data_IF_411886086068
#
_entry.id   IF_411886086068
#
_cell.length_a   1.000
_cell.length_b   1.000
_cell.length_c   1.000
_cell.angle_alpha   90.00
_cell.angle_beta   90.00
_cell.angle_gamma   90.00
#
_symmetry.space_group_name_H-M   'P 1'
#
loop_
_entity.id
_entity.type
_entity.pdbx_description
1 polymer ?
#
# COMPACT_ATOMS: atom_id res chain seq x y z
N UNK A 1 19.46 14.27 -22.70
CA UNK A 1 19.75 14.73 -20.72
C UNK A 1 18.99 13.43 -20.30
N UNK A 2 19.82 13.08 -19.26
CA UNK A 2 18.82 12.43 -18.01
C UNK A 2 16.92 13.09 -18.00
N UNK A 3 17.19 14.53 -18.30
CA UNK A 3 15.73 15.28 -17.79
C UNK A 3 15.03 15.14 -19.02
N UNK A 4 15.40 14.92 -19.96
CA UNK A 4 14.78 14.21 -21.18
C UNK A 4 14.31 13.15 -21.47
N UNK A 5 15.13 11.88 -20.65
CA UNK A 5 14.35 10.46 -20.57
C UNK A 5 13.62 10.45 -19.17
N UNK A 6 13.63 11.17 -18.57
CA UNK A 6 13.02 11.39 -17.26
C UNK A 6 11.13 11.67 -17.80
N UNK A 7 11.39 12.85 -18.34
CA UNK A 7 10.48 13.44 -18.87
C UNK A 7 9.39 12.47 -19.96
N UNK A 8 10.23 11.95 -20.92
CA UNK A 8 9.51 10.83 -21.47
C UNK A 8 9.33 9.65 -20.88
N UNK A 9 9.87 9.10 -19.96
CA UNK A 9 9.63 7.91 -18.90
C UNK A 9 8.12 8.29 -18.38
N UNK A 10 7.88 9.73 -17.52
CA UNK A 10 7.40 9.75 -16.65
C UNK A 10 6.04 10.70 -17.19
N UNK A 11 6.25 11.48 -18.26
CA UNK A 11 5.11 12.34 -18.94
C UNK A 11 4.06 11.65 -18.74
N UNK A 12 3.23 11.12 -18.63
CA UNK A 12 1.79 9.77 -18.28
C UNK A 12 1.82 10.45 -16.84
N UNK A 13 3.08 10.40 -16.25
CA UNK A 13 2.81 10.39 -14.68
C UNK A 13 2.62 11.69 -14.04
N UNK A 14 3.59 12.57 -14.47
CA UNK A 14 3.85 13.83 -13.84
C UNK A 14 2.78 14.86 -14.50
N UNK A 15 1.89 14.31 -15.66
CA UNK A 15 0.82 15.31 -16.01
C UNK A 15 -0.39 15.20 -14.75
N UNK A 16 -0.29 14.16 -13.80
CA UNK A 16 -1.36 14.29 -13.13
C UNK A 16 -0.87 14.74 -11.50
N UNK A 17 -1.07 15.86 -11.00
CA UNK A 17 -0.51 16.62 -10.41
C UNK A 17 -0.83 16.07 -8.93
N UNK A 18 -1.82 15.12 -8.73
CA UNK A 18 -2.08 13.63 -7.02
C UNK A 18 -1.31 13.04 -7.18
N UNK A 19 -0.77 12.00 -8.30
CA UNK A 19 0.25 11.60 -8.80
C UNK A 19 1.38 12.04 -8.43
N UNK A 20 1.95 13.17 -8.78
CA UNK A 20 3.31 14.08 -8.46
C UNK A 20 3.69 14.18 -7.00
N UNK A 21 2.24 14.73 -6.21
CA UNK A 21 2.86 15.31 -4.91
C UNK A 21 2.70 13.79 -3.95
N UNK A 22 1.79 12.76 -4.21
CA UNK A 22 1.51 11.66 -3.26
C UNK A 22 2.90 10.26 -3.50
N UNK A 23 3.94 10.71 -4.50
CA UNK A 23 4.52 9.23 -5.11
C UNK A 23 5.91 10.03 -4.54
N UNK A 24 6.05 10.92 -4.81
CA UNK A 24 7.63 11.87 -4.75
C UNK A 24 8.40 11.22 -5.57
N UNK A 25 7.39 10.90 -7.72
CA UNK A 25 8.30 9.80 -8.46
C UNK A 25 9.70 10.74 -9.00
N UNK A 26 10.02 11.81 -8.70
CA UNK A 26 10.97 12.17 -9.31
C UNK A 26 12.56 11.92 -9.05
N UNK A 27 12.64 10.43 -9.51
CA UNK A 27 13.98 9.75 -9.36
C UNK A 27 14.91 11.15 -9.54
N UNK A 28 16.27 11.15 -8.85
CA UNK A 28 17.32 12.20 -8.65
C UNK A 28 18.40 11.68 -8.81
N UNK A 29 18.93 11.19 -10.54
CA UNK A 29 20.13 10.52 -10.36
C UNK A 29 21.42 11.66 -10.00
N UNK A 30 22.31 11.31 -9.11
CA UNK A 30 23.30 12.13 -8.91
C UNK A 30 24.42 12.30 -10.36
N UNK A 31 24.78 13.26 -10.31
CA UNK A 31 25.98 13.85 -11.20
C UNK A 31 27.17 12.82 -11.72
N UNK A 32 27.53 11.91 -10.82
CA UNK A 32 28.17 10.80 -10.74
C UNK A 32 27.75 9.35 -9.80
N UNK A 33 26.88 8.90 -10.39
CA UNK A 33 25.93 7.59 -10.02
C UNK A 33 27.23 6.37 -9.62
N UNK A 34 26.84 5.84 -8.37
CA UNK A 34 27.12 4.89 -8.44
C UNK A 34 26.94 3.22 -9.51
N UNK A 35 27.78 2.17 -9.68
CA UNK A 35 27.20 1.52 -10.40
C UNK A 35 25.77 0.71 -9.99
N UNK A 36 25.53 0.67 -8.76
CA UNK A 36 24.34 0.35 -8.25
C UNK A 36 23.14 1.65 -8.72
N UNK A 37 23.27 2.76 -8.15
CA UNK A 37 22.15 3.79 -8.65
C UNK A 37 21.93 3.73 -10.06
N UNK A 38 22.74 3.09 -11.10
CA UNK A 38 22.84 3.11 -12.19
C UNK A 38 22.23 1.99 -12.91
N UNK A 39 22.09 0.72 -12.39
CA UNK A 39 21.69 -0.39 -12.66
C UNK A 39 20.12 -0.23 -12.32
N UNK A 40 20.20 0.63 -11.17
CA UNK A 40 18.40 0.99 -10.03
C UNK A 40 17.68 2.17 -11.22
N UNK A 41 18.60 3.01 -11.74
CA UNK A 41 17.90 3.34 -13.02
C UNK A 41 17.44 2.96 -14.18
N UNK A 42 18.17 1.81 -14.59
CA UNK A 42 17.81 1.67 -15.66
C UNK A 42 16.99 0.59 -15.35
N UNK A 43 16.84 -0.56 -14.16
CA UNK A 43 15.25 -0.75 -13.96
C UNK A 43 14.04 -0.43 -13.72
N UNK A 44 14.12 0.75 -13.27
CA UNK A 44 12.81 2.13 -12.79
C UNK A 44 12.27 2.09 -14.32
N UNK A 45 13.42 2.34 -15.13
CA UNK A 45 12.86 2.63 -16.79
C UNK A 45 12.59 1.64 -17.51
N UNK A 46 12.91 0.74 -17.01
CA UNK A 46 11.82 -0.96 -17.64
C UNK A 46 10.49 -0.82 -16.88
N UNK A 47 10.65 -0.61 -15.90
CA UNK A 47 9.62 -0.98 -14.71
C UNK A 47 8.33 0.22 -15.22
N UNK A 48 8.77 1.64 -15.47
CA UNK A 48 7.60 2.53 -15.92
C UNK A 48 7.16 2.74 -17.38
N UNK A 49 8.13 1.92 -17.89
CA UNK A 49 8.00 1.42 -19.37
C UNK A 49 6.65 0.47 -19.36
N UNK A 50 6.60 -0.41 -18.55
CA UNK A 50 5.61 -1.49 -18.31
C UNK A 50 3.92 -0.46 -18.43
N UNK A 51 3.09 -0.68 -19.63
CA UNK A 51 1.59 0.16 -19.38
C UNK A 51 0.81 -1.06 -18.18
N UNK A 52 1.05 -1.99 -17.98
CA UNK A 52 0.27 -2.27 -17.07
C UNK A 52 0.44 -2.28 -15.53
N UNK A 53 1.89 -1.64 -15.40
CA UNK A 53 2.07 -0.95 -14.57
C UNK A 53 1.75 0.12 -14.20
N UNK A 54 1.92 0.83 -15.09
CA UNK A 54 1.53 2.44 -15.37
C UNK A 54 -0.19 2.57 -14.54
N UNK A 55 -0.79 1.36 -15.21
CA UNK A 55 -2.47 1.35 -15.10
C UNK A 55 -2.71 0.82 -13.36
N UNK A 56 -1.74 -0.10 -12.99
CA UNK A 56 -2.33 -0.31 -11.91
C UNK A 56 -1.28 1.06 -10.68
N UNK A 57 -0.58 1.98 -11.64
CA UNK A 57 -0.24 3.06 -10.18
C UNK A 57 -1.55 3.94 -10.58
N UNK A 58 -2.00 4.13 -11.89
CA UNK A 58 -2.84 4.78 -11.75
C UNK A 58 -4.53 4.53 -10.75
N UNK A 59 -4.50 3.27 -10.80
CA UNK A 59 -5.55 2.66 -9.95
C UNK A 59 -5.36 2.93 -8.31
N UNK A 60 -4.58 2.80 -8.02
CA UNK A 60 -3.84 2.44 -6.71
C UNK A 60 -4.12 4.31 -6.04
N UNK A 61 -3.55 5.59 -6.94
CA UNK A 61 -3.57 6.81 -6.88
C UNK A 61 -5.35 7.12 -6.94
N UNK A 62 -6.04 6.25 -7.48
CA UNK A 62 -7.61 6.97 -7.91
C UNK A 62 -8.25 6.72 -6.58
N UNK A 63 -8.03 5.10 -6.25
CA UNK A 63 -8.80 4.38 -5.31
C UNK A 63 -8.20 5.49 -3.51
N UNK A 64 -6.85 6.03 -3.62
CA UNK A 64 -6.38 6.84 -2.70
C UNK A 64 -7.63 8.22 -2.33
N UNK A 65 -7.46 8.70 -3.94
CA UNK A 65 -8.46 9.81 -3.68
C UNK A 65 -9.83 9.77 -3.73
N UNK A 66 -10.53 8.83 -3.72
CA UNK A 66 -11.84 8.37 -3.66
C UNK A 66 -11.92 8.39 -1.87
N UNK A 67 -11.10 7.37 -1.71
CA UNK A 67 -11.02 7.27 0.19
C UNK A 67 -10.87 8.46 0.58
N UNK A 68 -9.86 9.80 0.26
CA UNK A 68 -10.15 10.93 0.85
C UNK A 68 -11.56 11.49 0.75
N UNK A 69 -12.11 12.03 -0.45
CA UNK A 69 -13.40 12.04 -0.64
C UNK A 69 -14.69 11.55 0.01
N UNK A 70 -14.49 10.16 0.30
CA UNK A 70 -15.64 9.58 1.33
C UNK A 70 -15.58 9.15 2.96
N UNK A 71 -14.69 10.59 3.25
CA UNK A 71 -14.13 9.70 4.81
C UNK A 71 -13.82 9.06 5.15
N UNK A 72 -12.81 8.26 4.26
CA UNK A 72 -12.40 7.08 4.66
C UNK A 72 -11.28 7.67 6.12
N UNK A 73 -10.38 6.12 6.07
CA UNK A 73 -9.38 6.33 7.46
C UNK A 73 -7.82 7.78 6.91
N UNK A 74 -7.84 7.73 5.39
CA UNK A 74 -7.56 8.60 5.00
C UNK A 74 -7.20 10.10 4.81
N UNK A 75 -9.13 10.28 5.08
CA UNK A 75 -9.98 11.65 5.11
C UNK A 75 -9.51 12.45 6.19
N UNK A 76 -8.66 12.40 7.09
CA UNK A 76 -8.12 13.18 8.35
C UNK A 76 -6.63 13.24 8.15
N UNK A 77 -5.73 14.36 8.00
CA UNK A 77 -4.33 14.81 8.59
C UNK A 77 -3.96 13.66 9.22
N UNK A 78 -2.87 13.14 8.81
CA UNK A 78 -2.38 12.10 9.43
C UNK A 78 -3.45 11.00 9.99
N UNK A 79 -4.32 10.16 9.46
CA UNK A 79 -5.15 9.13 9.43
C UNK A 79 -4.61 7.92 9.18
N UNK A 80 -4.07 8.44 8.30
CA UNK A 80 -2.99 7.10 7.20
C UNK A 80 -2.29 6.62 7.86
N UNK A 81 -1.17 7.77 9.03
CA UNK A 81 0.10 7.16 9.63
C UNK A 81 -0.60 6.31 10.73
N UNK A 82 -1.68 6.83 11.11
CA UNK A 82 -1.95 6.24 12.52
C UNK A 82 -2.80 5.01 12.22
N UNK A 83 -3.50 4.62 11.51
CA UNK A 83 -4.08 3.41 11.14
C UNK A 83 -2.67 2.50 10.79
N UNK A 84 -1.54 2.73 9.96
CA UNK A 84 -0.33 2.69 9.00
C UNK A 84 0.43 1.83 10.77
N UNK A 85 0.44 2.95 11.66
CA UNK A 85 1.10 2.19 12.71
C UNK A 85 0.12 1.60 13.75
N UNK A 86 -1.09 1.61 13.96
CA UNK A 86 -1.71 0.51 14.59
C UNK A 86 -1.66 -0.72 14.12
N UNK A 87 -1.90 -0.66 12.67
CA UNK A 87 -2.07 -2.34 12.18
C UNK A 87 -0.88 -2.86 12.39
N UNK A 88 0.67 -2.24 11.94
CA UNK A 88 2.18 -3.13 12.21
C UNK A 88 2.21 -3.10 13.69
N UNK A 89 2.15 -2.55 14.72
CA UNK A 89 2.05 -2.95 16.02
C UNK A 89 0.72 -3.96 16.16
N UNK A 90 -0.14 -4.04 15.76
CA UNK A 90 -1.29 -5.09 16.56
C UNK A 90 -0.72 -6.68 16.12
N UNK A 91 -0.49 -6.38 14.09
CA UNK A 91 0.24 -7.47 13.32
C UNK A 91 1.66 -8.44 13.85
N UNK A 92 2.25 -7.26 14.35
CA UNK A 92 3.41 -7.48 14.34
C UNK A 92 3.68 -8.55 16.01
N UNK A 93 2.91 -7.74 17.51
CA UNK A 93 2.62 -8.31 18.25
C UNK A 93 1.96 -9.50 18.26
N UNK A 94 0.96 -9.95 17.49
CA UNK A 94 0.38 -11.19 16.97
C UNK A 94 1.07 -12.10 16.71
N UNK A 95 2.23 -12.05 14.97
CA UNK A 95 2.81 -12.67 14.88
C UNK A 95 3.96 -13.08 16.22
N UNK A 96 4.72 -12.03 16.65
CA UNK A 96 5.80 -12.59 18.04
C UNK A 96 4.92 -13.36 19.10
N UNK A 97 3.85 -13.78 19.17
CA UNK A 97 2.95 -14.44 19.57
C UNK A 97 2.46 -15.96 19.73
N UNK A 98 3.32 -15.97 17.85
CA UNK A 98 3.09 -16.88 17.53
C UNK A 98 1.48 -17.12 16.80
N UNK A 99 0.62 -16.36 16.40
CA UNK A 99 -0.94 -16.27 16.34
C UNK A 99 -1.12 -16.06 14.70
N UNK A 100 -1.42 -17.50 14.42
CA UNK A 100 -1.95 -18.17 12.96
C UNK A 100 -2.77 -16.86 12.48
N UNK A 101 -2.94 -16.65 11.18
CA UNK A 101 -4.00 -15.58 10.49
C UNK A 101 -5.09 -16.36 10.63
N UNK A 102 -5.15 -17.70 10.80
CA UNK A 102 -6.68 -18.54 10.63
C UNK A 102 -7.20 -18.63 12.08
N UNK A 103 -6.95 -18.10 12.80
CA UNK A 103 -7.07 -18.51 14.53
C UNK A 103 -8.20 -17.70 14.96
N UNK A 104 -8.40 -17.99 16.10
CA UNK A 104 -9.64 -17.42 16.33
C UNK A 104 -8.76 -15.78 17.23
N UNK A 105 -7.94 -16.26 17.56
CA UNK A 105 -6.85 -15.05 17.71
C UNK A 105 -6.82 -13.87 16.64
N UNK A 106 -6.27 -14.26 15.15
CA UNK A 106 -6.58 -13.34 14.18
C UNK A 106 -7.79 -12.55 14.00
N UNK A 107 -9.21 -13.48 14.22
CA UNK A 107 -10.44 -12.63 13.90
C UNK A 107 -10.11 -11.57 15.05
N UNK A 108 -9.73 -11.58 16.30
CA UNK A 108 -9.82 -10.52 17.55
C UNK A 108 -8.62 -9.04 17.19
N UNK A 109 -7.24 -9.61 16.04
CA UNK A 109 -6.44 -8.72 16.08
C UNK A 109 -7.54 -8.15 14.50
N UNK A 110 -8.59 -8.87 13.73
CA UNK A 110 -8.92 -7.73 12.56
C UNK A 110 -10.13 -6.94 13.18
N UNK A 111 -10.49 -7.25 14.25
CA UNK A 111 -11.83 -6.58 14.75
C UNK A 111 -11.47 -5.42 15.63
N UNK A 112 -10.38 -5.21 16.35
CA UNK A 112 -9.40 -3.99 16.93
C UNK A 112 -9.21 -3.28 15.79
N UNK A 113 -8.68 -3.75 14.65
CA UNK A 113 -8.40 -2.97 13.99
C UNK A 113 -9.00 -2.15 12.60
N UNK A 114 -10.37 -2.72 13.14
CA UNK A 114 -11.12 -2.53 12.21
C UNK A 114 -12.53 -1.80 12.46
N UNK A 115 -12.81 -2.07 13.79
CA UNK A 115 -13.62 -1.46 14.98
C UNK A 115 -15.09 -2.21 14.33
N UNK A 116 -14.93 -3.00 14.29
CA UNK A 116 -16.24 -4.32 14.15
C UNK A 116 -16.96 -3.70 12.70
N UNK A 117 -16.19 -3.65 11.66
CA UNK A 117 -16.46 -3.16 10.25
C UNK A 117 -17.22 -4.23 9.57
N UNK A 118 -18.11 -3.61 9.01
CA UNK A 118 -19.12 -4.91 8.05
C UNK A 118 -18.56 -5.17 6.96
N UNK A 119 -19.60 -5.97 5.87
CA UNK A 119 -19.08 -7.05 4.91
C UNK A 119 -18.26 -5.73 3.86
N UNK A 120 -19.10 -4.67 3.78
CA UNK A 120 -18.72 -4.32 2.70
C UNK A 120 -17.38 -3.04 2.89
N UNK A 121 -16.83 -2.53 4.45
CA UNK A 121 -15.92 -2.25 5.04
C UNK A 121 -14.59 -2.98 4.53
N UNK A 122 -14.70 -4.41 5.36
CA UNK A 122 -14.08 -5.34 4.96
C UNK A 122 -13.56 -6.27 3.57
N UNK A 123 -14.93 -6.28 2.76
CA UNK A 123 -14.41 -5.83 1.03
C UNK A 123 -13.34 -5.03 0.81
N UNK A 124 -13.68 -3.83 0.49
CA UNK A 124 -12.95 -2.42 0.66
C UNK A 124 -11.59 -2.47 1.33
N UNK A 125 -11.42 -2.88 2.40
CA UNK A 125 -10.00 -2.91 3.20
C UNK A 125 -9.44 -4.21 2.31
N UNK A 126 -9.92 -4.93 1.98
CA UNK A 126 -9.23 -6.48 1.23
C UNK A 126 -8.96 -5.98 0.03
N UNK A 127 -9.69 -5.48 -0.68
CA UNK A 127 -9.14 -4.62 -1.94
C UNK A 127 -7.98 -3.72 -2.32
N UNK A 128 -8.02 -3.01 -1.14
CA UNK A 128 -6.80 -1.82 -0.65
C UNK A 128 -5.36 -2.54 -0.21
N UNK A 129 -5.40 -3.95 0.53
CA UNK A 129 -4.61 -4.66 0.94
C UNK A 129 -4.09 -5.32 -0.07
N UNK A 130 -4.77 -5.93 -0.80
CA UNK A 130 -3.98 -6.75 -2.29
C UNK A 130 -3.88 -5.77 -3.29
N UNK A 131 -4.13 -4.33 -3.37
CA UNK A 131 -3.27 -3.05 -3.51
C UNK A 131 -1.99 -2.89 -3.49
N UNK A 132 -2.09 -2.46 -2.23
CA UNK A 132 -0.94 -2.28 -1.48
C UNK A 132 0.30 -3.40 -1.08
N UNK A 133 0.38 -4.31 -1.53
CA UNK A 133 0.75 -5.79 -1.86
C UNK A 133 1.27 -6.04 -3.41
N UNK A 134 0.92 -4.68 -4.13
CA UNK A 134 1.54 -4.96 -5.32
C UNK A 134 2.84 -4.71 -4.84
N UNK A 135 3.63 -6.20 -5.34
CA UNK A 135 5.19 -6.20 -5.26
C UNK A 135 6.17 -5.20 -6.09
N UNK A 136 5.07 -4.85 -7.30
CA UNK A 136 6.35 -3.64 -8.21
C UNK A 136 6.00 -2.19 -7.97
N UNK A 137 4.71 -2.09 -7.13
CA UNK A 137 4.87 -0.91 -6.57
C UNK A 137 5.97 -0.47 -4.95
N UNK A 138 6.29 -1.84 -4.44
CA UNK A 138 7.50 -2.21 -3.75
C UNK A 138 8.63 -2.00 -4.22
N UNK A 139 9.02 -2.59 -5.35
CA UNK A 139 9.90 -2.18 -6.13
C UNK A 139 10.38 -1.14 -6.57
N UNK A 140 9.17 -0.25 -7.09
CA UNK A 140 9.34 1.31 -7.29
C UNK A 140 9.90 1.81 -6.12
N UNK A 141 9.66 1.97 -5.10
CA UNK A 141 9.92 3.04 -4.17
C UNK A 141 11.58 2.84 -3.67
N UNK A 142 11.74 1.21 -3.78
CA UNK A 142 12.87 1.15 -2.95
C UNK A 142 13.63 1.48 -4.33
N UNK A 143 13.22 1.03 -5.86
CA UNK A 143 14.60 1.70 -6.64
C UNK A 143 14.95 3.51 -6.63
N UNK A 144 13.49 3.97 -6.32
CA UNK A 144 13.53 5.40 -6.58
C UNK A 144 14.23 5.96 -4.55
N UNK A 145 14.14 4.82 -3.70
CA UNK A 145 15.33 4.95 -2.91
C UNK A 145 16.52 5.16 -3.30
N UNK A 146 17.13 3.84 -3.42
CA UNK A 146 18.42 3.59 -4.04
C UNK A 146 18.60 4.92 -4.90
N UNK A 147 18.17 5.08 -6.05
CA UNK A 147 18.74 6.31 -7.00
C UNK A 147 19.03 7.37 -5.99
N UNK A 148 18.10 8.12 -5.48
CA UNK A 148 18.38 9.20 -4.57
C UNK A 148 19.25 9.10 -3.37
N UNK A 149 19.61 7.82 -3.26
CA UNK A 149 20.40 7.53 -2.19
C UNK A 149 20.24 7.43 -0.48
N UNK A 150 18.90 7.60 -0.66
CA UNK A 150 18.05 7.48 0.38
C UNK A 150 18.00 5.88 0.59
N UNK A 151 17.90 5.50 2.06
CA UNK A 151 17.59 4.14 2.91
C UNK A 151 16.16 3.56 2.49
N UNK A 152 15.74 2.69 1.78
CA UNK A 152 14.67 1.90 1.81
C UNK A 152 13.70 1.85 3.15
N UNK A 153 12.40 2.29 2.73
CA UNK A 153 11.91 2.45 3.92
C UNK A 153 12.01 0.73 4.16
N UNK A 154 11.52 0.66 5.71
CA UNK A 154 10.97 -1.25 5.96
C UNK A 154 9.43 -1.34 5.09
N UNK A 155 9.45 -1.83 4.78
CA UNK A 155 8.37 -2.94 3.85
C UNK A 155 7.52 -3.30 4.82
N UNK A 156 6.13 -3.52 4.72
CA UNK A 156 5.59 -3.73 5.75
C UNK A 156 4.52 -5.51 5.28
N UNK A 157 5.16 -5.66 3.67
CA UNK A 157 4.89 -6.74 3.49
C UNK A 157 4.27 -7.79 3.91
N UNK A 158 5.28 -8.40 4.78
CA UNK A 158 4.71 -9.42 5.59
C UNK A 158 3.71 -9.55 6.70
N UNK A 159 3.35 -7.90 7.40
CA UNK A 159 2.11 -7.71 8.35
C UNK A 159 1.01 -7.40 7.17
N UNK A 160 1.13 -7.15 5.91
CA UNK A 160 0.05 -6.72 4.82
C UNK A 160 -0.50 -8.38 4.67
N UNK A 161 0.28 -9.03 4.13
CA UNK A 161 0.24 -10.39 3.68
C UNK A 161 -0.75 -11.19 5.27
N UNK A 162 -0.17 -11.53 6.27
CA UNK A 162 -0.71 -11.80 7.27
C UNK A 162 -1.99 -11.32 7.46
N UNK A 163 -2.28 -9.86 7.32
CA UNK A 163 -3.65 -9.53 7.45
C UNK A 163 -4.91 -9.44 6.84
N UNK A 164 -4.22 -9.28 5.13
CA UNK A 164 -4.70 -10.36 4.16
C UNK A 164 -5.39 -11.64 4.27
N UNK A 165 -4.73 -12.49 4.72
CA UNK A 165 -4.64 -13.86 5.28
C UNK A 165 -5.65 -14.06 6.61
N UNK A 166 -5.81 -13.27 7.44
CA UNK A 166 -6.90 -13.31 8.67
C UNK A 166 -8.36 -13.17 8.38
N UNK A 167 -7.78 -11.86 7.50
CA UNK A 167 -9.29 -11.20 6.56
C UNK A 167 -9.97 -12.17 5.73
N UNK A 168 -9.46 -12.83 5.06
CA UNK A 168 -9.53 -13.98 4.04
C UNK A 168 -10.03 -15.52 5.02
N UNK A 169 -9.41 -15.47 5.97
CA UNK A 169 -10.21 -16.88 6.45
C UNK A 169 -10.87 -16.86 7.43
N UNK A 170 -11.76 -15.22 7.81
CA UNK A 170 -12.78 -15.23 8.72
C UNK A 170 -13.66 -13.35 7.69
N UNK A 171 -14.00 -14.36 6.76
CA UNK A 171 -15.32 -13.11 6.27
C UNK A 171 -16.44 -12.96 7.23
N UNK A 172 -17.19 -11.88 7.78
CA UNK A 172 -17.79 -11.70 8.58
C UNK A 172 -18.59 -12.22 9.11
N UNK A 173 -19.10 -12.81 10.50
CA UNK A 173 -20.02 -13.21 10.82
C UNK A 173 -21.45 -12.41 10.72
N UNK A 174 -22.15 -13.09 9.90
CA UNK A 174 -23.76 -12.06 9.70
C UNK A 174 -24.08 -11.41 10.71
N UNK A 175 -24.66 -10.45 10.79
CA UNK A 175 -25.02 -9.61 11.67
C UNK A 175 -26.13 -10.37 12.52
N UNK A 176 -26.02 -10.97 13.60
CA UNK A 176 -26.98 -11.23 14.52
C UNK A 176 -28.76 -10.67 14.17
N UNK A 177 -29.18 -11.96 14.05
CA UNK A 177 -30.23 -11.34 13.42
C UNK A 177 -31.48 -11.08 15.05
N UNK A 178 -32.30 -10.57 15.22
CA UNK A 178 -32.91 -10.09 16.23
C UNK A 178 -33.59 -10.98 16.77
N UNK A 179 -33.77 -11.82 18.03
CA UNK A 179 -34.21 -12.81 18.56
C UNK A 179 -35.41 -12.06 18.59
N UNK A 180 -36.64 -12.90 17.69
CA UNK A 180 -38.02 -12.60 17.94
C UNK A 180 -38.62 -13.18 19.64
N UNK A 181 -39.10 -12.15 20.52
CA UNK A 181 -39.48 -12.71 21.62
C UNK A 181 -40.31 -13.64 21.13
N UNK A 182 -41.00 -15.00 22.00
CA UNK A 182 -42.15 -15.81 21.72
C UNK A 182 -42.89 -15.39 22.44
#
# INVERSE_FOLDING_TARGET
MIDDFVAEVFNGLDSDPLLKEKLRLTPELPDQPTPEQVDAWVELAELVGDADFRQRMRKMVEYHAESRAQGGPAAQPGGYQRFTRQMVSLVEEARERGIAPDSPGAAQVVDRLLEGADATRLAYVRERLRAGLDSQSERYHRLLALINGEQPRPTHAGNLEWLLAAIDSHPTRPPAQPRTPR
#
